data_IF_277958605064
#
_entry.id   IF_277958605064
#
_cell.length_a   1.000
_cell.length_b   1.000
_cell.length_c   1.000
_cell.angle_alpha   90.00
_cell.angle_beta   90.00
_cell.angle_gamma   90.00
#
_symmetry.space_group_name_H-M   'P 1'
#
loop_
_entity.id
_entity.type
_entity.pdbx_description
1 polymer ?
#
# COMPACT_ATOMS: atom_id res chain seq x y z
N UNK A 1 -5.74 4.21 -17.82
CA UNK A 1 -7.10 3.99 -18.96
C UNK A 1 -7.25 4.13 -20.27
N UNK A 2 -6.55 5.49 -20.75
CA UNK A 2 -6.91 6.18 -21.75
C UNK A 2 -6.02 4.88 -23.04
N UNK A 3 -4.94 4.31 -22.69
CA UNK A 3 -4.21 3.38 -23.56
C UNK A 3 -4.90 1.99 -23.19
N UNK A 4 -5.09 1.62 -22.01
CA UNK A 4 -5.74 0.12 -21.44
C UNK A 4 -7.22 0.92 -20.61
N UNK A 5 -8.30 0.81 -20.90
CA UNK A 5 -9.47 1.14 -20.56
C UNK A 5 -10.15 -0.36 -19.49
N UNK A 6 -9.15 -1.21 -19.62
CA UNK A 6 -9.44 -2.31 -18.91
C UNK A 6 -8.34 -2.91 -17.93
N UNK A 7 -7.35 -1.70 -17.43
CA UNK A 7 -5.98 -2.27 -16.66
C UNK A 7 -6.76 -2.33 -15.13
N UNK A 8 -6.31 -3.15 -14.12
CA UNK A 8 -6.42 -3.26 -13.17
C UNK A 8 -5.54 -3.30 -11.91
N UNK A 9 -5.48 -1.92 -10.92
CA UNK A 9 -4.33 -1.15 -10.47
C UNK A 9 -4.95 -1.52 -9.17
N UNK A 10 -3.72 -2.20 -8.60
CA UNK A 10 -3.53 -1.99 -6.72
C UNK A 10 -2.77 -0.98 -6.33
N UNK A 11 -3.03 -0.46 -5.28
CA UNK A 11 -2.55 0.84 -4.86
C UNK A 11 -2.44 0.65 -3.24
N UNK A 12 -1.26 0.99 -2.26
CA UNK A 12 -0.70 0.83 -1.00
C UNK A 12 -0.50 2.60 -0.71
N UNK A 13 -1.15 3.09 0.08
CA UNK A 13 -1.09 4.01 0.62
C UNK A 13 0.67 4.48 1.57
N UNK A 14 0.95 4.99 1.31
CA UNK A 14 2.84 5.49 1.75
C UNK A 14 2.91 4.79 3.20
N UNK A 15 3.54 4.31 3.05
CA UNK A 15 4.32 3.67 4.55
C UNK A 15 5.10 4.06 5.39
N UNK A 16 4.55 4.09 7.38
CA UNK A 16 5.46 4.58 7.79
C UNK A 16 6.67 4.41 7.57
N UNK A 17 7.15 6.05 8.10
CA UNK A 17 8.79 6.33 7.89
C UNK A 17 8.87 7.27 9.04
N UNK A 18 10.80 6.94 9.58
CA UNK A 18 11.17 7.63 10.53
C UNK A 18 11.23 8.77 10.71
N UNK A 19 11.12 9.63 9.70
CA UNK A 19 10.81 11.03 9.43
C UNK A 19 10.28 11.18 10.19
N UNK A 20 8.46 10.89 10.38
CA UNK A 20 7.26 11.44 10.76
C UNK A 20 7.19 10.70 11.78
N UNK A 21 8.51 10.20 12.95
CA UNK A 21 8.27 10.20 14.57
C UNK A 21 8.68 11.52 15.00
N UNK A 22 9.51 12.17 14.28
CA UNK A 22 10.62 13.65 14.59
C UNK A 22 10.16 14.46 14.43
N UNK A 23 8.97 14.75 13.17
CA UNK A 23 9.11 15.81 11.96
C UNK A 23 7.61 16.22 11.94
N UNK A 24 6.78 16.56 13.20
CA UNK A 24 5.40 16.93 13.16
C UNK A 24 4.60 17.27 11.49
N UNK A 25 5.51 18.75 10.69
CA UNK A 25 5.23 18.68 9.87
C UNK A 25 4.81 17.69 9.02
N UNK A 26 6.23 17.16 8.76
CA UNK A 26 6.49 16.21 7.77
C UNK A 26 5.10 15.09 7.72
N UNK A 27 5.41 14.40 8.97
CA UNK A 27 3.94 13.70 9.23
C UNK A 27 2.26 14.01 9.04
N UNK A 28 2.28 15.51 9.43
CA UNK A 28 1.15 15.95 8.69
C UNK A 28 0.81 15.51 7.53
N UNK A 29 1.69 16.03 6.69
CA UNK A 29 1.80 15.89 4.83
C UNK A 29 1.26 14.16 4.56
N UNK A 30 2.66 13.78 5.14
CA UNK A 30 1.71 12.03 4.64
C UNK A 30 0.29 11.64 5.20
N UNK A 31 -0.03 12.18 6.19
CA UNK A 31 -1.41 11.75 6.59
C UNK A 31 -2.08 12.51 5.97
N UNK A 32 -1.95 13.83 5.28
CA UNK A 32 -2.88 14.63 4.48
C UNK A 32 -2.70 13.93 3.11
N UNK A 33 -1.17 13.26 2.46
CA UNK A 33 -1.49 12.84 1.29
C UNK A 33 -2.18 11.24 1.72
N UNK A 34 -1.82 10.54 2.34
CA UNK A 34 -2.62 9.34 2.25
C UNK A 34 -4.47 9.22 1.77
N UNK A 35 -4.79 10.45 3.21
CA UNK A 35 -5.64 10.85 2.71
C UNK A 35 -6.25 11.11 1.53
N UNK A 36 -6.21 12.21 0.87
CA UNK A 36 -6.51 12.21 -0.39
C UNK A 36 -6.12 11.44 -1.03
N UNK A 37 -5.16 10.76 -1.44
CA UNK A 37 -4.99 9.00 -2.12
C UNK A 37 -6.21 8.43 -1.66
N UNK A 38 -6.61 8.25 -0.75
CA UNK A 38 -7.63 7.30 -0.82
C UNK A 38 -8.85 7.39 -0.94
N UNK A 39 -9.42 9.26 -1.27
CA UNK A 39 -10.44 9.85 -2.07
C UNK A 39 -9.96 9.65 -2.99
N UNK A 40 -8.86 10.03 -3.85
CA UNK A 40 -8.71 10.03 -5.08
C UNK A 40 -9.06 8.51 -6.02
N UNK A 41 -8.78 7.53 -5.22
CA UNK A 41 -8.99 6.18 -5.40
C UNK A 41 -10.75 5.57 -5.36
N UNK A 42 -11.36 6.20 -4.06
CA UNK A 42 -12.81 5.60 -3.93
C UNK A 42 -13.13 7.27 -5.50
N UNK A 43 -13.21 8.58 -5.63
CA UNK A 43 -13.30 8.98 -6.83
C UNK A 43 -13.24 8.63 -8.23
N UNK A 44 -12.40 8.49 -8.30
CA UNK A 44 -11.92 7.14 -9.45
C UNK A 44 -11.88 5.92 -10.02
N UNK A 45 -12.15 5.34 -8.94
CA UNK A 45 -12.98 3.94 -9.11
C UNK A 45 -13.82 3.45 -10.09
N UNK A 46 -13.91 2.68 -11.04
CA UNK A 46 -15.04 2.26 -11.25
C UNK A 46 -15.19 0.64 -11.96
N UNK A 47 -16.15 -0.47 -12.28
CA UNK A 47 -15.92 -1.17 -12.72
C UNK A 47 -14.89 -2.49 -13.92
N UNK A 48 -14.86 -1.54 -14.95
CA UNK A 48 -14.37 -1.94 -15.84
C UNK A 48 -12.83 -1.46 -15.94
N UNK A 49 -12.77 -0.80 -14.92
CA UNK A 49 -11.00 -0.65 -14.81
C UNK A 49 -10.61 -0.18 -12.64
N UNK A 50 -11.14 -1.15 -12.38
CA UNK A 50 -10.93 -0.83 -10.80
C UNK A 50 -9.51 -0.50 -10.41
N UNK A 51 -9.82 -0.18 -8.90
CA UNK A 51 -8.52 0.55 -8.36
C UNK A 51 -9.16 -0.44 -6.68
N UNK A 52 -8.09 -1.21 -6.55
CA UNK A 52 -8.00 -1.40 -5.29
C UNK A 52 -6.93 -1.04 -4.42
N UNK A 53 -7.89 -0.84 -3.04
CA UNK A 53 -7.08 -0.45 -2.21
C UNK A 53 -6.38 -1.62 -1.38
N UNK A 54 -5.23 -1.52 -1.15
CA UNK A 54 -3.91 -1.92 -0.53
C UNK A 54 -3.94 -2.03 1.11
N UNK A 55 -4.32 -2.42 1.99
CA UNK A 55 -4.22 -1.89 3.75
C UNK A 55 -2.95 -2.08 3.92
N UNK A 56 -2.45 -1.23 4.66
CA UNK A 56 -0.53 -1.73 5.10
C UNK A 56 -0.47 -2.82 5.90
N UNK A 57 0.30 -3.52 6.25
CA UNK A 57 0.71 -4.77 6.84
C UNK A 57 0.69 -4.51 8.06
N UNK A 58 -0.35 -4.64 9.19
CA UNK A 58 -0.66 -4.49 10.35
C UNK A 58 0.53 -4.65 11.58
N UNK A 59 1.27 -5.43 11.23
CA UNK A 59 2.57 -6.36 11.65
C UNK A 59 3.96 -5.23 11.08
N UNK A 60 3.50 -4.20 10.07
CA UNK A 60 4.84 -3.46 9.40
C UNK A 60 5.53 -2.86 10.85
N UNK A 61 6.59 -2.65 11.07
CA UNK A 61 7.31 -2.03 12.33
C UNK A 61 8.98 -1.36 11.14
N UNK A 62 8.96 -0.04 11.51
CA UNK A 62 10.04 0.60 11.01
C UNK A 62 11.03 0.58 11.66
N UNK A 63 11.21 0.09 12.49
CA UNK A 63 12.52 0.18 13.36
C UNK A 63 12.96 -1.68 12.51
N UNK A 64 12.36 -2.76 12.67
CA UNK A 64 12.73 -4.07 12.29
C UNK A 64 12.92 -4.10 10.48
N UNK A 65 11.51 -3.38 10.06
CA UNK A 65 11.09 -3.78 8.42
C UNK A 65 12.03 -2.77 8.01
N UNK A 66 12.69 -1.89 8.08
CA UNK A 66 13.21 -0.95 7.40
C UNK A 66 15.15 -1.07 7.46
N UNK A 67 15.83 -0.41 6.59
CA UNK A 67 17.55 -0.83 6.89
C UNK A 67 17.93 1.02 7.48
N UNK A 68 17.04 2.39 7.14
CA UNK A 68 17.43 3.38 7.65
C UNK A 68 16.31 4.42 8.53
N UNK A 69 15.07 3.39 8.46
CA UNK A 69 13.94 3.81 9.26
C UNK A 69 12.77 3.96 8.43
N UNK A 70 12.75 4.31 6.36
CA UNK A 70 12.47 4.54 5.49
C UNK A 70 12.64 3.29 4.58
N UNK A 71 13.19 3.03 4.20
CA UNK A 71 13.28 2.10 3.39
C UNK A 71 13.29 0.76 3.92
N UNK A 72 11.90 -0.25 2.93
CA UNK A 72 11.86 -0.94 3.69
C UNK A 72 13.75 -2.59 3.27
N UNK A 73 13.43 -3.43 3.80
CA UNK A 73 14.81 -4.18 3.96
C UNK A 73 13.71 -5.45 3.24
N UNK A 74 14.81 -7.03 3.54
CA UNK A 74 13.87 -7.68 3.28
C UNK A 74 13.08 -8.31 3.79
N UNK A 75 12.44 -8.03 4.88
CA UNK A 75 11.22 -8.08 5.76
C UNK A 75 10.31 -7.36 5.38
N UNK A 76 10.64 -6.67 5.13
CA UNK A 76 9.06 -5.38 5.28
C UNK A 76 8.85 -5.43 3.40
N UNK A 77 9.83 -5.59 2.64
CA UNK A 77 9.71 -6.06 1.71
C UNK A 77 8.34 -7.29 1.16
N UNK A 78 9.05 -7.91 2.05
CA UNK A 78 7.99 -9.50 2.24
C UNK A 78 6.65 -9.28 2.62
N UNK A 79 6.64 -8.17 3.43
CA UNK A 79 5.40 -7.89 4.18
C UNK A 79 4.36 -6.75 3.63
N UNK A 80 5.31 -6.24 2.38
CA UNK A 80 4.58 -5.29 1.49
C UNK A 80 4.07 -5.98 0.42
N UNK A 81 4.44 -7.05 -0.09
CA UNK A 81 4.30 -8.04 -1.21
C UNK A 81 3.29 -9.01 -0.50
N UNK A 82 3.26 -9.51 0.50
CA UNK A 82 2.22 -10.40 1.09
C UNK A 82 0.85 -9.37 1.12
N UNK A 83 0.76 -7.74 1.28
CA UNK A 83 -0.18 -7.42 1.32
C UNK A 83 -1.40 -7.33 -0.15
N UNK A 84 -0.39 -6.81 -0.74
CA UNK A 84 -0.43 -6.80 -2.15
C UNK A 84 -1.54 -8.77 -2.68
N UNK A 85 -0.45 -9.69 -2.38
CA UNK A 85 -0.51 -10.87 -2.71
C UNK A 85 -2.41 -10.94 -2.13
N UNK A 86 -2.27 -11.02 -0.92
CA UNK A 86 -3.66 -11.05 0.06
C UNK A 86 -4.54 -10.14 -0.64
N UNK A 87 -4.55 -9.11 -0.93
CA UNK A 87 -5.82 -8.00 -1.43
C UNK A 87 -5.84 -8.41 -3.07
N UNK A 88 -5.09 -8.89 -3.65
CA UNK A 88 -5.27 -9.37 -4.81
C UNK A 88 -5.79 -10.63 -5.27
N UNK A 89 -5.79 -11.46 -4.44
CA UNK A 89 -6.38 -13.13 -3.91
C UNK A 89 -7.99 -12.39 -3.68
N UNK A 90 -8.07 -11.74 -2.62
CA UNK A 90 -9.60 -11.54 -1.57
C UNK A 90 -10.72 -10.98 -2.87
N UNK A 91 -9.25 -9.95 -3.72
CA UNK A 91 -10.89 -8.90 -4.58
C UNK A 91 -10.67 -9.41 -6.03
N UNK A 92 -9.67 -10.20 -6.64
CA UNK A 92 -10.04 -10.85 -8.22
C UNK A 92 -9.51 -12.03 -8.63
N UNK A 93 -9.43 -13.18 -7.27
CA UNK A 93 -9.02 -14.20 -7.15
C UNK A 93 -7.87 -14.73 -8.06
N UNK A 94 -6.76 -13.83 -7.95
CA UNK A 94 -5.70 -13.57 -8.96
C UNK A 94 -4.92 -14.28 -7.54
N UNK A 95 -4.31 -15.61 -8.20
CA UNK A 95 -3.01 -16.20 -7.18
C UNK A 95 -4.06 -17.40 -6.06
N UNK A 96 -3.28 -17.00 -5.03
CA UNK A 96 -4.07 -18.45 -4.03
C UNK A 96 -3.87 -17.41 -2.63
N UNK A 97 -4.58 -17.83 -1.22
CA UNK A 97 -4.37 -17.61 -0.37
C UNK A 97 -2.65 -17.40 -0.09
N UNK A 98 -2.24 -16.21 0.66
CA UNK A 98 -0.97 -15.87 1.08
C UNK A 98 -0.54 -16.55 2.30
N UNK A 99 0.27 -17.51 1.58
CA UNK A 99 1.37 -18.57 3.08
C UNK A 99 2.09 -18.04 3.34
N UNK A 100 2.16 -17.14 4.59
CA UNK A 100 3.82 -16.22 5.22
C UNK A 100 4.28 -17.41 5.57
N UNK A 101 5.72 -17.85 4.83
CA UNK A 101 6.71 -18.44 5.44
C UNK A 101 7.62 -18.55 6.35
#
# INVERSE_FOLDING_TARGET
>A
RRADPRIRMAVLPVIPNVRAESDTPFATEVTRFNELLAKAIADLDEPRSPLLWVSPPESYDIHHDTYDGTHPNASGEHRIAAAFAEAMYQAWDLGAPYEAR
#
